data_IF_290857643834
#
_entry.id   IF_290857643834
#
_cell.length_a   1.000
_cell.length_b   1.000
_cell.length_c   1.000
_cell.angle_alpha   90.00
_cell.angle_beta   90.00
_cell.angle_gamma   90.00
#
_symmetry.space_group_name_H-M   'P 1'
#
loop_
_entity.id
_entity.type
_entity.pdbx_description
1 polymer ?
#
# COMPACT_ATOMS: atom_id res chain seq x y z
N UNK A 1 7.24 -29.58 25.38
CA UNK A 1 8.01 -28.59 24.92
C UNK A 1 7.62 -27.85 24.06
N UNK A 2 7.24 -26.41 23.65
CA UNK A 2 7.11 -26.04 22.33
C UNK A 2 8.45 -26.02 21.54
N UNK A 3 8.06 -26.56 20.10
CA UNK A 3 8.81 -27.20 18.76
C UNK A 3 8.91 -25.82 18.64
N UNK A 4 10.47 -25.75 18.30
CA UNK A 4 11.57 -24.62 18.27
C UNK A 4 11.42 -24.11 16.82
N UNK A 5 10.56 -24.83 15.71
CA UNK A 5 10.09 -24.74 14.27
C UNK A 5 9.04 -23.26 14.82
N UNK A 6 8.12 -23.51 15.62
CA UNK A 6 6.88 -22.89 15.88
C UNK A 6 7.33 -21.48 16.72
N UNK A 7 8.18 -21.45 17.53
CA UNK A 7 9.17 -20.56 18.12
C UNK A 7 9.90 -19.59 17.01
N UNK A 8 10.04 -20.03 15.92
CA UNK A 8 10.99 -19.16 15.24
C UNK A 8 9.80 -18.78 14.32
N UNK A 9 9.20 -19.30 13.53
CA UNK A 9 7.88 -18.57 12.75
C UNK A 9 7.14 -17.73 13.52
N UNK A 10 6.74 -18.11 14.69
CA UNK A 10 6.19 -17.10 15.28
C UNK A 10 6.69 -15.46 15.83
N UNK A 11 7.71 -15.72 15.71
CA UNK A 11 8.91 -14.47 15.60
C UNK A 11 8.74 -13.89 14.70
N UNK A 12 9.02 -14.68 13.40
CA UNK A 12 8.55 -13.84 12.37
C UNK A 12 7.30 -13.37 11.62
N UNK A 13 6.37 -14.06 12.52
CA UNK A 13 4.93 -13.35 11.98
C UNK A 13 5.06 -12.21 12.81
N UNK A 14 5.25 -12.38 13.87
CA UNK A 14 4.75 -10.66 14.78
C UNK A 14 5.73 -9.89 13.74
N UNK A 15 7.28 -10.10 13.60
CA UNK A 15 8.07 -9.05 13.02
C UNK A 15 7.04 -8.44 11.41
N UNK A 16 6.47 -9.07 10.83
CA UNK A 16 5.68 -9.02 9.47
C UNK A 16 4.46 -8.62 10.08
N UNK A 17 3.60 -8.96 10.96
CA UNK A 17 2.53 -8.21 11.71
C UNK A 17 3.02 -6.48 12.18
N UNK A 18 3.72 -6.45 12.18
CA UNK A 18 4.53 -4.95 12.97
C UNK A 18 4.79 -4.07 11.89
N UNK A 19 5.32 -4.80 10.43
CA UNK A 19 5.74 -4.23 9.10
C UNK A 19 4.30 -3.33 8.52
N UNK A 20 3.81 -4.39 8.44
CA UNK A 20 2.03 -4.31 8.23
C UNK A 20 1.29 -3.14 9.34
N UNK A 21 1.55 -2.70 9.89
CA UNK A 21 0.79 -1.95 10.75
C UNK A 21 1.77 -0.63 10.29
N UNK A 22 2.85 -0.39 10.33
CA UNK A 22 3.96 0.20 10.05
C UNK A 22 3.42 1.05 8.32
N UNK A 23 3.26 -0.13 7.51
CA UNK A 23 3.17 0.15 5.94
C UNK A 23 1.50 0.73 5.19
N UNK A 24 0.92 0.17 6.48
CA UNK A 24 -0.77 1.15 6.92
C UNK A 24 -0.75 2.48 7.09
N UNK A 25 -0.20 2.90 8.54
CA UNK A 25 -0.04 4.11 9.15
C UNK A 25 0.74 5.25 8.05
N UNK A 26 1.78 4.38 7.18
CA UNK A 26 2.73 4.83 6.10
C UNK A 26 1.41 5.65 4.83
N UNK A 27 0.89 4.59 4.71
CA UNK A 27 -0.29 4.65 3.69
C UNK A 27 -1.23 5.90 4.06
N UNK A 28 -1.78 6.14 5.42
CA UNK A 28 -2.57 7.10 5.86
C UNK A 28 -1.92 8.42 5.55
N UNK A 29 -0.52 8.72 5.90
CA UNK A 29 0.18 9.69 5.65
C UNK A 29 0.03 9.82 4.47
N UNK A 30 0.90 9.24 3.54
CA UNK A 30 0.78 9.05 2.27
C UNK A 30 -0.79 9.79 1.43
N UNK A 31 -1.94 9.46 1.98
CA UNK A 31 -2.86 9.71 1.40
C UNK A 31 -3.51 11.42 1.50
N UNK A 32 -2.96 11.66 2.99
CA UNK A 32 -3.20 13.04 3.36
C UNK A 32 -2.23 14.06 2.68
N UNK A 33 -0.96 13.73 2.41
CA UNK A 33 0.17 14.39 1.44
C UNK A 33 -0.78 14.10 0.12
N UNK A 34 -1.08 13.48 -0.48
CA UNK A 34 -1.79 13.31 -1.93
C UNK A 34 -2.80 14.08 -1.97
N UNK A 35 -3.85 14.33 -0.94
CA UNK A 35 -4.76 15.49 -0.92
C UNK A 35 -4.26 16.64 -0.53
N UNK A 36 -3.70 17.23 -0.15
CA UNK A 36 -3.28 18.52 -0.17
C UNK A 36 -2.39 18.89 -1.27
N UNK A 37 -1.67 18.26 -2.27
CA UNK A 37 -1.21 18.23 -3.50
C UNK A 37 -1.70 18.31 -4.17
N UNK A 38 -2.90 17.44 -4.05
CA UNK A 38 -3.99 17.59 -5.37
C UNK A 38 -4.94 19.25 -5.23
N UNK A 39 -4.89 19.76 -3.69
CA UNK A 39 -5.54 20.87 -3.75
C UNK A 39 -5.09 22.50 -3.81
N UNK A 40 -3.31 22.08 -3.94
CA UNK A 40 -2.40 22.69 -4.28
C UNK A 40 -2.87 22.64 -5.85
N UNK A 41 -2.46 21.99 -6.58
CA UNK A 41 -2.50 21.57 -7.90
C UNK A 41 -3.90 22.58 -8.51
N UNK A 42 -4.92 21.91 -7.83
CA UNK A 42 -6.17 22.68 -8.26
C UNK A 42 -6.29 24.35 -7.87
N UNK A 43 -5.49 24.97 -6.78
CA UNK A 43 -5.33 26.00 -6.82
C UNK A 43 -4.88 26.91 -8.21
N UNK A 44 -3.29 26.28 -8.27
CA UNK A 44 -2.39 26.52 -9.41
C UNK A 44 -3.50 26.48 -10.81
N UNK A 45 -4.15 25.65 -11.00
CA UNK A 45 -5.19 25.57 -12.20
C UNK A 45 -5.82 26.44 -12.67
N UNK A 46 -6.76 27.08 -10.91
CA UNK A 46 -7.49 28.53 -11.10
C UNK A 46 -6.81 29.16 -11.55
N UNK A 47 -5.32 29.72 -10.76
CA UNK A 47 -4.62 30.79 -11.20
C UNK A 47 -4.27 31.13 -12.64
N UNK A 48 -4.15 29.68 -13.20
CA UNK A 48 -3.79 29.76 -14.32
C UNK A 48 -4.97 30.35 -15.54
N UNK A 49 -6.40 29.95 -15.19
CA UNK A 49 -7.77 30.24 -15.60
C UNK A 49 -8.39 31.52 -15.70
N UNK A 50 -7.76 32.31 -14.68
CA UNK A 50 -7.65 33.51 -14.22
C UNK A 50 -6.30 34.24 -15.31
N UNK A 51 -5.73 33.72 -14.81
CA UNK A 51 -4.50 34.94 -16.12
C UNK A 51 -5.04 34.74 -17.47
N UNK A 52 -5.28 34.19 -17.70
CA UNK A 52 -5.84 33.61 -19.43
C UNK A 52 -7.40 34.39 -19.36
N UNK A 53 -7.92 34.56 -18.78
CA UNK A 53 -9.36 35.21 -18.32
C UNK A 53 -8.71 36.61 -18.70
N UNK A 54 -7.73 37.18 -18.06
CA UNK A 54 -7.13 38.60 -18.02
C UNK A 54 -6.41 38.88 -19.33
N UNK A 55 -5.86 37.71 -20.20
CA UNK A 55 -4.92 38.16 -21.38
C UNK A 55 -6.10 38.28 -22.49
N UNK A 56 -7.25 37.05 -22.33
CA UNK A 56 -8.39 37.01 -23.51
C UNK A 56 -9.07 38.64 -23.37
N UNK A 57 -9.26 39.41 -22.01
CA UNK A 57 -9.79 40.24 -22.18
C UNK A 57 -8.76 41.68 -22.67
N UNK A 58 -7.75 41.27 -22.43
CA UNK A 58 -6.85 42.21 -22.93
C UNK A 58 -7.05 41.74 -24.21
N UNK A 59 -6.50 40.85 -25.11
CA UNK A 59 -6.89 40.54 -26.77
C UNK A 59 -8.04 41.25 -27.38
N UNK A 60 -9.20 40.69 -26.58
CA UNK A 60 -10.44 41.78 -27.01
C UNK A 60 -10.64 43.01 -26.89
N UNK A 61 -10.05 44.14 -25.74
CA UNK A 61 -9.98 45.65 -25.87
C UNK A 61 -8.86 45.80 -27.15
N UNK A 62 -7.83 45.11 -27.48
CA UNK A 62 -7.25 45.41 -28.47
C UNK A 62 -7.89 45.44 -29.94
N UNK A 63 -8.23 44.40 -30.01
CA UNK A 63 -9.33 43.65 -31.33
C UNK A 63 -10.43 44.73 -31.74
N UNK A 64 -11.51 45.11 -30.56
CA UNK A 64 -11.97 46.13 -30.16
C UNK A 64 -11.90 47.72 -30.33
N UNK A 65 -10.43 47.85 -30.51
CA UNK A 65 -9.96 49.13 -30.97
C UNK A 65 -9.08 49.28 -32.34
N UNK A 66 -9.09 48.12 -32.81
CA UNK A 66 -8.63 47.87 -34.03
C UNK A 66 -9.96 47.66 -34.91
N UNK A 67 -10.88 47.20 -34.91
CA UNK A 67 -12.57 47.05 -35.82
C UNK A 67 -13.28 48.54 -35.66
N UNK A 68 -12.37 49.49 -34.75
CA UNK A 68 -12.99 50.62 -34.41
C UNK A 68 -14.86 50.54 -33.58
N UNK A 69 -14.35 49.22 -33.05
CA UNK A 69 -15.49 49.60 -31.79
C UNK A 69 -15.51 50.07 -30.15
N UNK A 70 -14.01 50.66 -30.51
CA UNK A 70 -13.80 51.37 -28.94
C UNK A 70 -12.46 52.66 -29.34
N UNK A 71 -12.72 53.72 -29.03
CA UNK A 71 -12.04 54.66 -29.46
C UNK A 71 -10.54 54.46 -28.89
N UNK A 72 -9.14 54.65 -30.23
CA UNK A 72 -8.66 54.52 -29.81
C UNK A 72 -7.44 55.45 -29.90
N UNK A 73 -6.60 55.82 -28.95
CA UNK A 73 -5.29 56.75 -28.94
C UNK A 73 -3.78 55.97 -29.06
N UNK A 74 -3.35 56.24 -29.82
CA UNK A 74 -1.95 55.55 -30.26
C UNK A 74 -0.99 55.31 -28.44
N UNK A 75 -0.89 56.52 -27.72
CA UNK A 75 -0.64 55.69 -26.39
C UNK A 75 -1.64 54.98 -25.50
N UNK A 76 -2.51 54.80 -25.56
CA UNK A 76 -3.41 53.64 -25.28
C UNK A 76 -3.26 52.07 -25.37
N UNK A 77 -3.42 52.24 -27.14
CA UNK A 77 -2.90 51.29 -27.81
C UNK A 77 -1.47 50.69 -27.40
N UNK A 78 -0.39 51.45 -27.15
CA UNK A 78 0.38 50.77 -27.33
C UNK A 78 1.02 50.22 -25.78
N UNK A 79 0.35 51.04 -24.65
CA UNK A 79 0.22 50.90 -23.45
C UNK A 79 0.05 49.28 -23.24
N UNK A 80 -1.64 48.81 -24.35
CA UNK A 80 -2.14 47.46 -24.21
C UNK A 80 -1.02 46.90 -24.62
N UNK A 81 -0.77 46.89 -25.84
CA UNK A 81 0.18 46.12 -26.23
C UNK A 81 1.48 45.73 -25.78
N UNK A 82 2.23 46.82 -24.94
CA UNK A 82 3.20 46.05 -24.27
C UNK A 82 2.45 45.12 -22.87
N UNK A 83 1.23 45.90 -22.11
CA UNK A 83 1.11 45.05 -21.04
C UNK A 83 0.59 43.59 -21.55
N UNK A 84 0.20 43.31 -22.61
CA UNK A 84 -0.20 42.12 -23.58
C UNK A 84 1.25 40.83 -23.22
N UNK A 85 2.22 41.29 -23.81
CA UNK A 85 3.91 41.02 -23.55
C UNK A 85 3.96 40.20 -21.77
N UNK A 86 3.61 41.20 -20.90
CA UNK A 86 3.40 41.26 -19.44
C UNK A 86 2.52 39.72 -18.60
N UNK A 87 1.35 39.99 -19.94
CA UNK A 87 0.60 38.71 -19.38
C UNK A 87 0.22 37.74 -20.15
N UNK A 88 1.48 37.35 -21.18
CA UNK A 88 1.74 36.16 -21.94
C UNK A 88 2.64 35.93 -21.22
N UNK A 89 4.00 36.38 -20.39
CA UNK A 89 4.80 35.66 -19.39
C UNK A 89 4.06 35.77 -18.40
N UNK A 90 2.93 35.81 -17.72
CA UNK A 90 2.50 35.44 -16.52
C UNK A 90 1.47 34.72 -16.69
N UNK A 91 0.78 33.99 -17.83
CA UNK A 91 0.62 32.57 -18.09
C UNK A 91 1.36 31.54 -18.51
N UNK A 92 2.58 32.07 -19.08
CA UNK A 92 3.22 31.04 -19.04
C UNK A 92 3.99 30.85 -17.53
N UNK A 93 4.11 31.41 -16.85
CA UNK A 93 4.82 31.02 -15.40
C UNK A 93 3.90 30.43 -14.79
N UNK A 94 2.67 30.77 -14.37
CA UNK A 94 1.71 29.81 -14.30
C UNK A 94 1.04 28.66 -14.75
N UNK A 95 1.34 28.46 -15.81
CA UNK A 95 1.48 27.08 -16.51
C UNK A 95 2.48 26.44 -16.31
N UNK A 96 3.64 27.11 -15.94
CA UNK A 96 4.81 26.09 -15.46
C UNK A 96 5.00 25.73 -14.01
N UNK A 97 4.19 26.66 -13.15
CA UNK A 97 3.61 26.08 -12.20
C UNK A 97 2.53 25.17 -11.53
N UNK A 98 2.09 25.19 -12.68
CA UNK A 98 0.63 23.76 -12.77
C UNK A 98 1.15 22.69 -13.07
N UNK A 99 2.15 22.74 -13.79
CA UNK A 99 3.00 21.61 -13.95
C UNK A 99 3.90 20.88 -13.33
N UNK A 100 4.55 21.76 -12.43
CA UNK A 100 4.85 20.95 -11.65
C UNK A 100 4.19 20.47 -9.93
N UNK A 101 3.21 21.59 -9.80
CA UNK A 101 2.19 20.69 -8.90
C UNK A 101 1.72 19.70 -9.66
N UNK A 102 1.38 19.26 -11.03
CA UNK A 102 0.85 18.06 -11.72
C UNK A 102 2.05 16.71 -11.28
N UNK A 103 2.98 17.42 -11.47
CA UNK A 103 3.93 16.46 -11.27
C UNK A 103 4.14 15.83 -9.81
N UNK A 104 4.14 16.70 -8.93
CA UNK A 104 4.21 16.38 -7.85
C UNK A 104 2.60 15.17 -7.50
N UNK A 105 1.25 15.70 -7.89
CA UNK A 105 0.54 14.88 -7.56
C UNK A 105 1.18 13.11 -8.15
N UNK A 106 1.42 13.28 -8.88
CA UNK A 106 1.50 11.97 -10.05
C UNK A 106 2.73 11.48 -8.91
N UNK A 107 3.91 11.59 -8.89
CA UNK A 107 4.68 11.06 -8.22
C UNK A 107 4.11 10.51 -6.39
N UNK A 108 3.43 11.30 -5.77
CA UNK A 108 2.15 10.81 -4.52
C UNK A 108 1.54 9.84 -4.78
N UNK A 109 1.12 9.76 -5.89
CA UNK A 109 -0.01 8.48 -6.88
C UNK A 109 1.06 7.47 -6.96
N UNK A 110 2.43 7.40 -7.12
CA UNK A 110 3.48 6.29 -7.40
C UNK A 110 3.46 5.81 -6.11
N UNK A 111 4.19 6.80 -4.90
CA UNK A 111 4.26 6.08 -3.50
C UNK A 111 2.93 5.46 -3.35
N UNK A 112 1.74 6.10 -2.87
CA UNK A 112 1.05 5.28 -2.26
C UNK A 112 1.21 3.65 -2.71
N UNK A 113 0.77 3.77 -4.28
CA UNK A 113 0.93 2.11 -5.40
C UNK A 113 1.71 1.47 -4.94
N UNK A 114 3.30 1.95 -4.97
CA UNK A 114 3.98 1.23 -4.30
C UNK A 114 4.22 0.73 -2.27
N UNK A 115 3.67 1.56 -2.18
CA UNK A 115 3.35 1.09 -0.25
C UNK A 115 1.98 0.46 -0.55
N UNK A 116 0.91 0.47 -1.24
CA UNK A 116 0.11 -0.61 -1.71
C UNK A 116 0.46 -1.96 -2.20
N UNK A 117 1.29 -1.84 -3.24
CA UNK A 117 2.13 -2.98 -3.30
C UNK A 117 2.84 -3.62 -2.10
N UNK A 118 3.87 -3.03 -1.48
CA UNK A 118 4.48 -3.90 -0.27
C UNK A 118 3.39 -4.34 0.90
N UNK A 119 2.36 -3.59 0.81
CA UNK A 119 1.32 -4.49 1.78
C UNK A 119 0.72 -5.61 1.68
N UNK A 120 0.44 -5.79 0.40
CA UNK A 120 -0.01 -6.78 -0.64
C UNK A 120 1.48 -8.01 -0.46
N UNK A 121 2.12 -7.83 -0.93
CA UNK A 121 3.64 -8.75 -0.27
C UNK A 121 3.51 -9.18 0.98
N UNK A 122 3.38 -8.39 2.12
CA UNK A 122 3.72 -8.61 3.43
C UNK A 122 2.67 -9.42 3.74
N UNK A 123 1.39 -9.53 2.89
CA UNK A 123 0.06 -10.45 3.42
C UNK A 123 0.54 -11.57 3.03
N UNK A 124 0.44 -11.72 1.73
CA UNK A 124 1.28 -12.97 1.30
C UNK A 124 1.99 -13.81 2.13
N UNK A 125 3.52 -13.30 2.45
CA UNK A 125 4.13 -13.64 3.00
C UNK A 125 3.59 -14.04 4.71
N UNK A 126 2.75 -13.12 5.22
CA UNK A 126 2.05 -13.80 6.21
C UNK A 126 1.45 -15.22 6.43
N UNK A 127 0.46 -15.07 5.31
CA UNK A 127 -0.26 -15.95 5.09
C UNK A 127 0.67 -17.60 4.44
N UNK A 128 1.67 -17.50 3.92
CA UNK A 128 2.56 -18.38 4.17
C UNK A 128 3.08 -19.08 5.24
N UNK A 129 3.27 -17.74 5.84
CA UNK A 129 4.10 -18.04 7.86
C UNK A 129 2.97 -19.01 8.24
N UNK A 130 1.79 -18.60 8.62
CA UNK A 130 0.62 -18.82 9.15
C UNK A 130 0.30 -20.39 8.47
N UNK A 131 0.10 -20.74 6.77
CA UNK A 131 0.02 -22.18 6.63
C UNK A 131 1.66 -22.80 6.86
N UNK A 132 2.27 -22.23 7.06
CA UNK A 132 3.19 -23.14 7.45
C UNK A 132 3.43 -23.56 8.86
N UNK A 133 3.57 -22.62 10.08
CA UNK A 133 2.89 -22.88 11.59
C UNK A 133 1.77 -24.12 11.27
N UNK A 134 0.50 -24.24 10.89
CA UNK A 134 -0.47 -24.99 11.07
C UNK A 134 -0.43 -26.76 10.28
N UNK A 135 0.63 -26.67 9.60
CA UNK A 135 1.14 -27.85 8.73
C UNK A 135 1.88 -28.44 9.71
N UNK A 136 3.05 -27.87 10.12
CA UNK A 136 4.03 -28.15 11.47
C UNK A 136 3.13 -28.66 13.04
N UNK A 137 2.05 -27.85 13.48
CA UNK A 137 1.39 -28.18 14.37
C UNK A 137 0.12 -29.59 13.71
N UNK A 138 0.00 -29.85 12.66
CA UNK A 138 -0.69 -30.88 12.38
C UNK A 138 0.56 -32.14 12.43
N UNK A 139 1.72 -32.15 12.00
CA UNK A 139 2.79 -33.08 12.13
C UNK A 139 3.11 -33.38 13.38
N UNK A 140 2.94 -32.34 14.14
CA UNK A 140 3.28 -32.94 15.23
C UNK A 140 2.27 -33.40 16.29
N UNK A 141 1.16 -33.28 16.12
CA UNK A 141 -0.32 -34.01 16.30
C UNK A 141 -0.58 -35.24 16.33
N UNK A 142 0.10 -35.36 14.94
CA UNK A 142 -0.09 -37.07 14.34
C UNK A 142 0.94 -37.61 15.06
N UNK A 143 2.38 -36.73 14.86
CA UNK A 143 3.16 -38.17 15.60
C UNK A 143 2.98 -38.11 17.16
N UNK A 144 2.22 -37.62 17.91
CA UNK A 144 1.59 -37.65 18.82
C UNK A 144 0.72 -38.60 19.41
N UNK A 145 0.00 -38.79 17.96
CA UNK A 145 -0.90 -39.99 18.12
C UNK A 145 -0.86 -41.05 17.45
N UNK A 146 0.66 -41.54 16.87
CA UNK A 146 0.79 -42.41 16.69
C UNK A 146 1.67 -42.69 17.55
N UNK A 147 2.22 -42.03 18.96
CA UNK A 147 3.14 -42.65 19.92
C UNK A 147 2.14 -43.38 20.65
N UNK A 148 0.76 -42.69 20.73
CA UNK A 148 0.17 -43.22 21.91
C UNK A 148 -0.78 -44.36 21.47
N UNK A 149 -1.27 -44.98 19.76
CA UNK A 149 -1.07 -46.16 19.37
C UNK A 149 -0.47 -46.92 19.48
N UNK A 150 0.98 -47.08 19.43
CA UNK A 150 2.26 -47.78 19.54
C UNK A 150 2.74 -48.05 21.41
N UNK A 151 1.94 -46.87 22.21
CA UNK A 151 2.33 -47.45 23.45
C UNK A 151 1.07 -48.61 24.14
N UNK A 152 -0.36 -48.18 22.93
CA UNK A 152 -1.50 -48.55 23.54
C UNK A 152 -1.01 -50.78 23.27
N UNK A 153 -0.51 -50.18 21.66
CA UNK A 153 0.07 -51.72 21.17
C UNK A 153 0.82 -52.62 21.93
N UNK A 154 2.07 -52.21 22.43
CA UNK A 154 3.11 -52.58 23.80
C UNK A 154 2.25 -53.16 24.58
N UNK A 155 1.49 -52.48 25.27
CA UNK A 155 0.62 -52.64 26.64
C UNK A 155 -0.09 -54.07 26.33
N UNK A 156 -0.94 -54.06 25.29
CA UNK A 156 -1.87 -55.35 24.56
C UNK A 156 -0.92 -56.59 24.34
N UNK A 157 -0.15 -56.21 23.81
CA UNK A 157 1.03 -57.24 23.28
C UNK A 157 1.63 -58.08 24.86
N UNK A 158 2.35 -56.50 25.77
CA UNK A 158 2.84 -57.60 27.14
C UNK A 158 1.20 -58.22 27.91
N UNK A 159 0.39 -57.97 27.89
CA UNK A 159 -1.26 -58.51 28.56
C UNK A 159 -0.97 -59.60 27.96
N UNK A 160 -0.86 -60.11 26.75
CA UNK A 160 -1.20 -61.34 26.15
C UNK A 160 0.02 -62.28 25.84
N UNK A 161 0.80 -62.15 26.46
CA UNK A 161 2.30 -62.25 26.46
C UNK A 161 2.07 -63.07 28.32
N UNK A 162 1.83 -62.26 29.03
CA UNK A 162 1.67 -62.55 30.75
C UNK A 162 0.75 -63.82 30.65
N UNK A 163 -0.57 -63.35 29.65
CA UNK A 163 -1.89 -64.50 29.74
C UNK A 163 -1.23 -65.69 29.21
N UNK A 164 -0.23 -65.83 28.32
CA UNK A 164 0.21 -67.18 27.77
C UNK A 164 0.93 -67.84 28.53
N UNK A 165 1.62 -66.70 29.16
CA UNK A 165 2.62 -67.76 30.50
C UNK A 165 2.05 -68.01 31.66
N UNK A 166 0.85 -67.41 32.13
CA UNK A 166 0.04 -67.97 33.16
C UNK A 166 -0.82 -69.17 32.83
N UNK A 167 -1.27 -69.58 31.29
CA UNK A 167 -1.56 -70.49 30.72
C UNK A 167 -0.56 -72.18 30.91
N UNK A 168 0.74 -71.45 30.67
CA UNK A 168 1.50 -72.67 30.72
C UNK A 168 2.21 -73.10 31.93
N UNK A 169 2.05 -72.09 32.64
CA UNK A 169 1.96 -72.11 34.31
C UNK A 169 0.74 -73.17 35.01
N UNK A 170 -0.26 -73.21 34.33
CA UNK A 170 -0.54 -74.23 34.74
C UNK A 170 -1.16 -75.44 34.06
N UNK A 171 -0.86 -75.77 32.91
CA UNK A 171 -0.94 -77.28 32.19
C UNK A 171 0.15 -77.45 33.24
N UNK A 172 1.39 -77.77 33.08
CA UNK A 172 2.47 -77.60 33.72
C UNK A 172 2.38 -78.32 35.69
N UNK A 173 1.27 -77.68 35.73
CA UNK A 173 1.11 -78.75 37.32
C UNK A 173 0.22 -79.38 37.56
N UNK A 174 -0.52 -80.23 36.33
CA UNK A 174 -1.83 -81.13 35.89
C UNK A 174 -0.73 -82.49 35.44
#
# INVERSE_FOLDING_TARGET
MKDRRIVAFGLMLAKRRRLDRTLRETLVVQRDELEQAERFAQQQRSSLDEARAVLTGCDHRVEAMLSGDEAMTLPVFNQLRDYRVVLVERVSAAQAELKKAEAEVARRRQAIDETRAQIVRNEGQISVIEQRIEKIEIEIERAQEDAQDEEIEEIMVARALRLRCAASEAESVN
#
